data_IF_587365467005
#
_entry.id   IF_587365467005
#
_cell.length_a   1.000
_cell.length_b   1.000
_cell.length_c   1.000
_cell.angle_alpha   90.00
_cell.angle_beta   90.00
_cell.angle_gamma   90.00
#
_symmetry.space_group_name_H-M   'P 1'
#
loop_
_entity.id
_entity.type
_entity.pdbx_description
1 polymer ?
#
# COMPACT_ATOMS: atom_id res chain seq x y z
N UNK A 1 19.12 26.42 6.46
CA UNK A 1 20.56 25.40 6.64
C UNK A 1 21.33 25.61 5.88
N UNK A 2 21.88 25.04 4.51
CA UNK A 2 23.25 25.75 3.86
C UNK A 2 23.03 26.59 3.62
N UNK A 3 22.27 27.77 3.29
CA UNK A 3 22.33 29.25 3.84
C UNK A 3 22.46 29.94 5.21
N UNK A 4 22.76 29.23 6.29
CA UNK A 4 22.94 29.35 7.40
C UNK A 4 24.38 28.45 7.95
N UNK A 5 24.60 28.06 7.26
CA UNK A 5 25.78 27.85 7.97
C UNK A 5 25.81 26.68 8.08
N UNK A 6 24.55 25.86 8.08
CA UNK A 6 24.48 24.08 8.45
C UNK A 6 24.77 23.14 7.42
N UNK A 7 25.89 22.38 7.69
CA UNK A 7 26.29 21.48 6.83
C UNK A 7 24.81 20.13 7.12
N UNK A 8 24.85 19.50 5.68
CA UNK A 8 23.99 18.34 5.95
C UNK A 8 24.74 17.03 6.20
N UNK A 9 24.10 16.34 6.87
CA UNK A 9 24.76 14.79 7.34
C UNK A 9 23.71 14.08 6.45
N UNK A 10 23.66 13.04 7.70
CA UNK A 10 23.04 11.54 6.91
C UNK A 10 21.85 11.23 6.72
N UNK A 11 21.39 11.90 8.22
CA UNK A 11 19.67 11.77 8.18
C UNK A 11 19.03 13.12 7.32
N UNK A 12 20.20 14.44 7.02
CA UNK A 12 19.54 15.53 6.04
C UNK A 12 19.13 14.51 4.57
N UNK A 13 20.02 13.91 4.35
CA UNK A 13 20.46 13.21 3.21
C UNK A 13 19.13 12.38 2.91
N UNK A 14 19.00 11.44 4.00
CA UNK A 14 17.78 10.40 3.92
C UNK A 14 16.36 10.94 3.70
N UNK A 15 16.19 12.10 4.20
CA UNK A 15 15.08 13.34 4.02
C UNK A 15 14.77 13.90 2.53
N UNK A 16 16.08 14.26 2.10
CA UNK A 16 16.15 14.95 0.50
C UNK A 16 15.88 14.00 -0.05
N UNK A 17 16.31 12.51 -0.42
CA UNK A 17 15.71 11.56 -0.94
C UNK A 17 14.55 10.34 -1.01
N UNK A 18 13.48 10.63 0.43
CA UNK A 18 12.85 10.41 0.39
C UNK A 18 11.58 11.54 -0.20
N UNK A 19 11.61 12.93 -0.27
CA UNK A 19 11.03 14.02 -0.84
C UNK A 19 11.14 13.57 -1.96
N UNK A 20 12.72 13.24 -3.05
CA UNK A 20 13.10 12.72 -4.51
C UNK A 20 12.15 11.12 -5.13
N UNK A 21 11.81 10.23 -3.95
CA UNK A 21 11.10 9.42 -4.48
C UNK A 21 9.31 9.54 -4.51
N UNK A 22 8.89 10.40 -3.75
CA UNK A 22 7.82 10.68 -3.93
C UNK A 22 7.44 11.94 -4.72
N UNK A 23 8.34 12.19 -5.57
CA UNK A 23 7.91 13.34 -6.44
C UNK A 23 8.44 12.29 -8.01
N UNK A 24 9.10 11.09 -7.44
CA UNK A 24 9.74 10.62 -9.06
C UNK A 24 10.83 11.43 -9.28
N UNK A 25 11.75 12.64 -8.46
CA UNK A 25 12.88 12.72 -9.37
C UNK A 25 14.28 12.50 -9.15
N UNK A 26 14.39 11.41 -10.08
CA UNK A 26 15.17 10.54 -10.43
C UNK A 26 16.67 11.09 -10.98
N UNK A 27 16.48 12.33 -11.24
CA UNK A 27 17.70 13.16 -11.58
C UNK A 27 18.40 13.88 -10.83
N UNK A 28 17.53 14.58 -9.03
CA UNK A 28 18.01 15.17 -8.28
C UNK A 28 18.84 14.16 -7.27
N UNK A 29 17.63 13.29 -7.79
CA UNK A 29 17.82 11.81 -6.38
C UNK A 29 19.48 11.32 -6.39
N UNK A 30 19.47 11.18 -7.96
CA UNK A 30 20.80 10.96 -8.25
C UNK A 30 22.33 11.54 -8.37
N UNK A 31 21.80 13.07 -7.94
CA UNK A 31 22.75 14.09 -7.95
C UNK A 31 22.59 14.53 -6.56
N UNK A 32 21.89 14.37 -5.55
CA UNK A 32 22.07 14.40 -4.54
C UNK A 32 22.67 13.21 -3.43
N UNK A 33 22.15 11.78 -3.97
CA UNK A 33 22.82 10.63 -3.50
C UNK A 33 24.67 11.09 -3.85
N UNK A 34 25.04 11.24 -5.13
CA UNK A 34 26.40 11.45 -5.35
C UNK A 34 27.04 12.53 -4.35
N UNK A 35 26.16 13.24 -4.20
CA UNK A 35 26.80 14.77 -3.80
C UNK A 35 27.52 14.17 -2.05
N UNK A 36 27.05 13.03 -1.62
CA UNK A 36 26.84 12.39 -0.25
C UNK A 36 28.21 12.25 0.09
N UNK A 37 29.14 11.74 -1.21
CA UNK A 37 30.45 11.28 -1.03
C UNK A 37 30.88 12.30 -1.21
N UNK A 38 30.75 12.97 -2.84
CA UNK A 38 31.38 13.81 -3.46
C UNK A 38 31.63 15.69 -2.76
N UNK A 39 30.43 15.76 -2.68
CA UNK A 39 30.81 17.23 -1.91
C UNK A 39 30.91 17.34 -0.54
N UNK A 40 30.31 16.58 0.44
CA UNK A 40 30.01 16.30 1.45
C UNK A 40 30.69 15.70 2.49
N UNK A 41 32.11 14.64 1.69
CA UNK A 41 32.34 13.50 2.74
C UNK A 41 32.22 13.12 3.31
N UNK A 42 30.54 12.45 3.47
CA UNK A 42 29.73 11.56 3.96
C UNK A 42 29.49 10.15 3.43
N UNK A 43 29.75 9.20 4.22
CA UNK A 43 29.70 7.95 3.48
C UNK A 43 28.75 7.65 3.36
N UNK A 44 27.74 7.19 2.23
CA UNK A 44 26.49 6.52 2.05
C UNK A 44 26.42 5.27 3.33
N UNK A 45 25.46 5.27 3.56
CA UNK A 45 24.50 4.04 4.72
C UNK A 45 23.25 3.25 3.61
N UNK A 46 22.57 2.20 4.52
CA UNK A 46 22.01 1.48 3.70
C UNK A 46 20.65 1.89 3.71
N UNK A 47 20.43 3.13 4.71
CA UNK A 47 18.59 3.91 4.11
C UNK A 47 19.38 4.53 2.99
N UNK A 48 20.25 5.38 2.78
CA UNK A 48 20.83 6.15 1.55
C UNK A 48 20.03 5.26 -0.24
N UNK A 49 21.18 3.74 0.05
CA UNK A 49 20.78 2.94 -0.58
C UNK A 49 19.26 2.64 -0.95
N UNK A 50 18.55 2.10 0.03
CA UNK A 50 16.78 1.94 -0.30
C UNK A 50 16.35 2.93 0.08
N UNK A 51 16.24 4.11 -0.31
CA UNK A 51 16.19 5.30 -0.65
C UNK A 51 16.09 5.46 -2.44
N UNK A 52 17.18 5.08 -2.56
CA UNK A 52 17.73 5.03 -3.80
C UNK A 52 17.03 3.99 -4.43
N UNK A 53 17.18 2.71 -4.55
CA UNK A 53 16.43 1.26 -4.69
C UNK A 53 14.90 2.03 -5.01
N UNK A 54 14.50 2.21 -3.95
CA UNK A 54 12.78 2.24 -3.95
C UNK A 54 12.69 3.96 -5.12
N UNK A 55 13.47 4.89 -5.42
CA UNK A 55 12.96 5.88 -6.24
C UNK A 55 13.45 5.58 -7.55
N UNK A 56 14.15 4.50 -7.95
CA UNK A 56 14.87 3.65 -9.36
C UNK A 56 13.91 3.04 -9.85
N UNK A 57 13.12 1.70 -8.93
CA UNK A 57 12.65 1.29 -8.98
C UNK A 57 10.82 1.85 -9.27
N UNK A 58 10.38 2.66 -8.46
CA UNK A 58 8.89 2.73 -8.40
C UNK A 58 9.04 3.84 -9.75
N UNK A 59 10.05 4.51 -10.14
CA UNK A 59 10.45 5.13 -11.51
C UNK A 59 10.53 4.36 -12.79
N UNK A 60 10.64 2.93 -12.74
CA UNK A 60 11.03 2.32 -14.16
C UNK A 60 12.31 1.51 -14.41
N UNK A 61 13.23 2.12 -13.40
CA UNK A 61 14.58 2.07 -13.47
C UNK A 61 15.18 0.78 -12.68
N UNK A 62 14.51 -0.45 -13.14
CA UNK A 62 14.62 -1.62 -12.39
C UNK A 62 16.11 -2.25 -12.33
N UNK A 63 16.49 -2.21 -13.58
CA UNK A 63 17.81 -2.60 -13.63
C UNK A 63 19.27 -1.91 -13.25
N UNK A 64 18.81 -0.67 -13.58
CA UNK A 64 19.30 0.28 -12.35
C UNK A 64 19.85 -0.03 -10.62
N UNK A 65 18.13 -0.12 -10.32
CA UNK A 65 18.22 -0.38 -9.10
C UNK A 65 18.58 -1.59 -8.59
N UNK A 66 18.18 -3.05 -9.57
CA UNK A 66 19.31 -4.27 -8.95
C UNK A 66 20.65 -3.99 -9.26
N UNK A 67 20.98 -2.74 -10.40
CA UNK A 67 22.81 -2.70 -10.28
C UNK A 67 23.15 -2.07 -9.07
N UNK A 68 22.41 -1.24 -8.89
CA UNK A 68 22.69 -0.93 -7.12
C UNK A 68 22.83 -1.41 -6.09
N UNK A 69 21.87 -1.88 -6.23
CA UNK A 69 22.46 -3.57 -4.94
C UNK A 69 23.24 -4.24 -5.24
N UNK A 70 23.21 -4.25 -6.45
CA UNK A 70 25.11 -5.47 -6.46
C UNK A 70 26.33 -4.62 -6.32
N UNK A 71 26.48 -3.11 -6.44
CA UNK A 71 27.53 -2.10 -6.23
C UNK A 71 27.82 -1.59 -4.69
N UNK A 72 26.52 -2.57 -3.72
CA UNK A 72 26.79 -2.29 -2.42
C UNK A 72 27.92 -3.01 -1.61
N UNK A 73 28.62 -1.98 -0.86
CA UNK A 73 29.88 -2.22 -0.32
C UNK A 73 29.67 -3.53 0.66
N UNK A 74 28.24 -3.37 1.16
CA UNK A 74 27.63 -4.11 2.58
C UNK A 74 26.60 -4.78 1.94
N UNK A 75 26.06 -6.38 2.84
CA UNK A 75 25.19 -6.54 2.44
C UNK A 75 23.66 -6.43 2.31
N UNK A 76 23.05 -5.57 1.23
CA UNK A 76 21.66 -5.58 1.26
C UNK A 76 20.33 -6.20 2.25
N UNK A 77 20.02 -5.51 3.01
CA UNK A 77 18.69 -5.90 4.26
C UNK A 77 17.63 -6.40 3.42
N UNK A 78 16.78 -6.64 4.03
CA UNK A 78 14.69 -6.97 3.77
C UNK A 78 14.22 -6.14 3.31
N UNK A 79 14.76 -4.48 3.81
CA UNK A 79 14.21 -3.21 3.52
C UNK A 79 14.19 -3.54 1.96
N UNK A 80 15.75 -3.53 1.67
CA UNK A 80 16.16 -2.84 0.28
C UNK A 80 15.73 -4.02 -1.07
N UNK A 81 15.86 -5.44 -0.37
CA UNK A 81 15.11 -6.58 -1.40
C UNK A 81 13.95 -6.23 -1.32
N UNK A 82 12.81 -6.13 -0.22
CA UNK A 82 11.06 -5.35 -0.35
C UNK A 82 11.39 -4.34 -1.31
N UNK A 83 11.97 -3.31 -1.64
CA UNK A 83 11.65 -2.00 -2.03
C UNK A 83 11.86 -2.52 -3.26
N UNK A 84 12.76 -3.45 -4.10
CA UNK A 84 13.15 -3.71 -5.25
C UNK A 84 11.83 -4.99 -5.62
N UNK A 85 11.45 -5.60 -5.03
CA UNK A 85 9.88 -6.13 -5.43
C UNK A 85 9.13 -5.56 -5.43
N UNK A 86 8.56 -4.23 -4.49
CA UNK A 86 7.87 -3.60 -4.81
C UNK A 86 7.66 -3.00 -6.26
N UNK A 87 8.69 -2.90 -6.83
CA UNK A 87 9.25 -1.80 -7.77
C UNK A 87 8.75 -3.32 -9.26
N UNK A 88 9.54 -4.17 -8.74
CA UNK A 88 8.77 -5.19 -9.66
C UNK A 88 7.22 -5.57 -10.31
N UNK A 89 6.63 -5.29 -8.97
CA UNK A 89 5.03 -5.36 -9.32
C UNK A 89 4.32 -4.52 -10.33
N UNK A 90 5.40 -2.97 -9.97
CA UNK A 90 4.71 -2.09 -10.71
C UNK A 90 4.77 -2.03 -12.03
N UNK A 91 5.78 -2.71 -12.64
CA UNK A 91 6.34 -2.87 -14.00
C UNK A 91 6.39 -4.45 -14.52
N UNK A 92 5.96 -5.21 -13.80
CA UNK A 92 5.66 -6.86 -14.20
C UNK A 92 6.94 -7.33 -14.45
N UNK A 93 7.88 -7.43 -13.88
CA UNK A 93 9.02 -7.79 -14.11
C UNK A 93 9.38 -8.96 -12.68
N UNK A 94 8.79 -10.18 -13.44
CA UNK A 94 9.25 -11.91 -13.19
C UNK A 94 10.29 -11.98 -12.52
N UNK A 95 11.50 -11.76 -13.86
CA UNK A 95 12.76 -12.63 -13.54
C UNK A 95 13.48 -11.56 -11.72
N UNK A 96 13.48 -10.17 -12.21
CA UNK A 96 13.54 -9.55 -10.89
C UNK A 96 13.37 -9.82 -9.91
N UNK A 97 11.88 -10.17 -9.86
CA UNK A 97 10.84 -10.35 -7.98
C UNK A 97 11.28 -11.89 -7.87
N UNK A 98 12.01 -12.90 -8.56
CA UNK A 98 12.34 -14.19 -8.35
C UNK A 98 13.23 -13.68 -7.50
N UNK A 99 14.19 -13.22 -8.41
CA UNK A 99 15.60 -12.84 -7.70
C UNK A 99 15.67 -12.11 -5.83
N UNK A 100 14.97 -11.00 -6.34
CA UNK A 100 14.54 -10.87 -4.81
C UNK A 100 13.96 -11.21 -3.85
N UNK A 101 13.23 -12.16 -4.28
CA UNK A 101 12.37 -13.20 -3.54
C UNK A 101 12.93 -14.17 -2.98
N UNK A 102 14.20 -14.65 -3.89
CA UNK A 102 15.03 -15.30 -3.01
C UNK A 102 16.23 -14.88 -2.46
N UNK A 103 16.09 -13.68 -1.97
CA UNK A 103 17.09 -13.17 -0.74
C UNK A 103 16.39 -12.85 0.34
N UNK A 104 14.93 -12.57 0.35
CA UNK A 104 14.13 -12.33 0.85
C UNK A 104 13.63 -13.70 1.77
N UNK A 105 13.67 -14.76 1.45
CA UNK A 105 13.59 -15.92 1.59
C UNK A 105 14.85 -16.34 2.83
N UNK A 106 15.55 -16.04 2.63
CA UNK A 106 17.13 -15.96 3.72
C UNK A 106 16.95 -14.95 4.69
N UNK A 107 16.71 -14.03 4.38
CA UNK A 107 16.86 -12.59 5.30
C UNK A 107 15.40 -12.28 6.54
N UNK A 108 14.04 -12.36 5.89
CA UNK A 108 12.57 -12.56 6.08
C UNK A 108 11.93 -13.58 6.26
N UNK A 109 12.21 -14.80 6.44
CA UNK A 109 11.37 -15.99 5.79
C UNK A 109 9.70 -15.94 6.18
N UNK A 110 9.81 -15.51 7.22
CA UNK A 110 8.14 -15.34 7.68
C UNK A 110 7.16 -14.32 7.50
N UNK A 111 7.93 -13.12 6.97
CA UNK A 111 6.90 -12.31 6.32
C UNK A 111 5.80 -12.79 5.38
N UNK A 112 4.71 -12.25 5.58
CA UNK A 112 3.99 -12.47 4.75
C UNK A 112 3.46 -12.06 3.22
N UNK A 113 3.79 -10.37 3.33
CA UNK A 113 3.90 -9.45 2.69
C UNK A 113 4.81 -9.86 1.05
N UNK A 114 5.56 -10.45 1.22
CA UNK A 114 6.44 -10.77 0.25
C UNK A 114 5.91 -12.08 -0.60
N UNK A 115 5.79 -12.98 0.00
CA UNK A 115 5.18 -14.17 -0.73
C UNK A 115 3.44 -13.79 -1.01
N UNK A 116 2.83 -13.06 -0.61
CA UNK A 116 2.14 -11.84 -1.55
C UNK A 116 1.70 -11.85 -2.76
N UNK A 117 3.06 -10.63 -2.70
CA UNK A 117 3.45 -9.86 -3.31
C UNK A 117 3.97 -10.53 -4.91
N UNK A 118 4.99 -11.55 -4.17
CA UNK A 118 5.07 -12.57 -5.51
C UNK A 118 3.87 -13.36 -6.12
N UNK A 119 3.30 -13.52 -5.32
CA UNK A 119 2.02 -14.05 -5.81
C UNK A 119 1.16 -13.18 -6.97
N UNK A 120 1.44 -11.50 -6.34
CA UNK A 120 0.64 -10.96 -7.27
C UNK A 120 1.50 -10.46 -8.79
N UNK A 121 2.71 -10.67 -8.18
CA UNK A 121 3.29 -10.10 -9.54
C UNK A 121 2.97 -11.59 -10.64
N UNK A 122 3.04 -12.49 -10.15
CA UNK A 122 2.63 -14.38 -10.97
C UNK A 122 1.18 -14.01 -11.60
N UNK A 123 0.22 -13.14 -11.08
CA UNK A 123 -1.22 -13.17 -11.31
C UNK A 123 -1.14 -11.91 -12.41
N UNK A 124 -0.54 -10.94 -12.24
CA UNK A 124 -0.37 -9.61 -13.32
C UNK A 124 0.16 -10.19 -14.44
N UNK A 125 0.76 -11.11 -14.71
CA UNK A 125 2.04 -11.86 -15.65
C UNK A 125 1.00 -12.97 -16.13
N UNK A 126 -0.33 -13.38 -15.74
CA UNK A 126 -1.15 -14.36 -16.32
C UNK A 126 0.00 -15.52 -16.21
N UNK A 127 0.77 -16.03 -15.37
CA UNK A 127 1.14 -17.02 -14.48
C UNK A 127 0.45 -17.34 -13.71
N UNK A 128 -0.48 -18.80 -13.81
CA UNK A 128 -1.16 -18.78 -12.85
C UNK A 128 -1.04 -20.07 -12.15
N UNK A 129 0.52 -20.84 -12.97
CA UNK A 129 1.17 -21.78 -12.31
C UNK A 129 1.97 -20.99 -11.37
N UNK A 130 2.90 -20.36 -11.63
CA UNK A 130 3.50 -19.12 -10.51
C UNK A 130 2.74 -18.90 -9.42
N UNK A 131 0.95 -18.18 -9.13
CA UNK A 131 0.17 -18.36 -8.14
C UNK A 131 -0.02 -19.46 -7.65
N UNK A 132 -0.70 -21.07 -8.35
CA UNK A 132 -0.10 -22.03 -7.36
C UNK A 132 0.47 -22.14 -6.85
N UNK A 133 1.70 -22.61 -7.13
CA UNK A 133 3.28 -22.79 -6.41
C UNK A 133 3.75 -22.04 -5.15
N UNK A 134 3.17 -20.74 -5.79
CA UNK A 134 3.13 -19.60 -4.09
C UNK A 134 2.03 -19.94 -3.38
N UNK A 135 0.92 -20.48 -3.32
CA UNK A 135 -0.07 -20.72 -2.54
C UNK A 135 0.18 -22.12 -1.67
N UNK A 136 1.16 -23.44 -2.80
CA UNK A 136 1.72 -24.07 -2.09
C UNK A 136 2.74 -23.68 -0.78
N UNK A 137 3.80 -23.32 -1.36
CA UNK A 137 5.18 -22.82 -0.86
C UNK A 137 4.38 -21.93 0.42
N UNK A 138 3.33 -21.52 0.53
CA UNK A 138 3.12 -20.84 1.76
C UNK A 138 1.92 -21.58 2.97
N UNK A 139 1.20 -22.33 2.25
CA UNK A 139 1.17 -23.43 2.90
C UNK A 139 1.60 -24.36 3.76
N UNK A 140 3.16 -24.91 2.91
CA UNK A 140 4.05 -25.34 3.61
C UNK A 140 5.14 -25.26 3.96
N UNK A 141 5.06 -23.86 4.31
CA UNK A 141 6.36 -23.26 5.03
C UNK A 141 5.06 -21.76 6.04
N UNK A 142 3.99 -22.52 6.14
CA UNK A 142 3.44 -21.87 7.07
C UNK A 142 3.10 -20.73 7.55
N UNK A 143 3.19 -19.63 6.96
CA UNK A 143 3.13 -18.34 6.08
C UNK A 143 1.96 -17.73 6.84
N UNK A 144 1.70 -17.09 7.64
CA UNK A 144 0.76 -16.86 8.79
C UNK A 144 0.04 -15.06 7.32
N UNK A 145 -0.49 -15.71 6.85
CA UNK A 145 -1.30 -14.50 6.41
C UNK A 145 -2.12 -13.27 7.58
N UNK A 146 -1.90 -11.78 7.16
CA UNK A 146 -2.50 -11.44 7.95
C UNK A 146 -3.64 -10.84 6.88
N UNK A 147 -5.32 -10.94 7.09
CA UNK A 147 -5.95 -10.52 6.37
C UNK A 147 -5.98 -8.61 6.57
N UNK A 148 -6.50 -8.05 5.43
CA UNK A 148 -6.73 -6.85 5.90
C UNK A 148 -7.82 -6.65 6.61
N UNK A 149 -8.28 -5.81 7.57
CA UNK A 149 -8.56 -5.11 8.93
C UNK A 149 -9.38 -4.26 9.05
N UNK A 150 -10.45 -3.71 9.33
CA UNK A 150 -10.50 -2.13 9.59
C UNK A 150 -11.54 -2.25 10.64
N UNK A 151 -10.64 -1.42 11.76
CA UNK A 151 -11.67 -0.95 12.97
C UNK A 151 -12.46 0.04 12.84
N UNK A 152 -13.41 0.56 13.75
CA UNK A 152 -14.41 1.97 14.12
C UNK A 152 -14.45 1.51 15.72
N UNK A 153 -14.62 2.33 16.19
CA UNK A 153 -14.85 2.72 17.98
C UNK A 153 -16.63 2.64 18.14
N UNK A 154 -17.15 2.59 18.43
CA UNK A 154 -18.48 2.45 19.08
C UNK A 154 -18.94 2.41 19.89
N UNK A 155 -19.39 3.50 21.13
CA UNK A 155 -20.20 2.93 22.46
C UNK A 155 -19.14 2.46 23.37
N UNK A 156 -17.72 2.83 22.79
CA UNK A 156 -16.08 2.15 23.68
C UNK A 156 -16.30 0.72 23.42
N UNK A 157 -16.49 0.29 22.38
CA UNK A 157 -16.57 -0.95 21.86
C UNK A 157 -15.86 -0.47 20.30
N UNK A 158 -14.28 -1.77 20.50
CA UNK A 158 -13.93 -1.57 18.76
C UNK A 158 -14.63 -2.89 17.93
N UNK A 159 -15.43 -2.40 16.93
CA UNK A 159 -15.62 -3.29 15.56
C UNK A 159 -14.92 -3.49 14.77
N UNK A 160 -14.16 -4.50 14.40
CA UNK A 160 -13.33 -4.90 13.54
C UNK A 160 -14.12 -5.75 12.70
N UNK A 161 -13.67 -5.85 11.42
CA UNK A 161 -14.05 -6.06 9.58
C UNK A 161 -12.97 -6.30 9.00
N UNK A 162 -13.32 -7.69 8.67
CA UNK A 162 -12.85 -8.35 7.41
C UNK A 162 -13.25 -8.23 6.06
N UNK A 163 -12.82 -8.57 5.04
CA UNK A 163 -13.44 -8.48 3.48
C UNK A 163 -14.23 -9.78 3.75
N UNK A 164 -15.28 -9.62 3.40
CA UNK A 164 -16.55 -10.87 3.09
C UNK A 164 -16.96 -11.59 4.34
N UNK A 165 -16.63 -10.37 5.74
CA UNK A 165 -17.12 -11.48 7.13
C UNK A 165 -18.02 -11.40 7.20
N UNK A 166 -18.82 -11.62 8.01
CA UNK A 166 -20.14 -12.04 8.32
C UNK A 166 -20.44 -12.31 10.01
N UNK A 167 -19.36 -12.45 10.57
CA UNK A 167 -19.38 -12.55 11.84
C UNK A 167 -19.89 -11.85 12.99
N UNK A 168 -20.29 -10.59 12.40
CA UNK A 168 -21.10 -9.64 13.51
C UNK A 168 -22.08 -9.42 13.84
N UNK A 169 -22.47 -9.63 14.59
CA UNK A 169 -24.01 -9.30 15.69
C UNK A 169 -24.92 -9.05 14.80
N UNK A 170 -24.52 -7.73 13.76
CA UNK A 170 -25.73 -6.79 13.02
C UNK A 170 -25.11 -7.02 11.28
N UNK A 171 -24.75 -8.26 11.11
CA UNK A 171 -24.02 -8.67 9.39
C UNK A 171 -25.24 -7.82 8.35
N UNK A 172 -26.50 -8.25 8.81
CA UNK A 172 -27.47 -8.22 8.23
C UNK A 172 -27.92 -7.02 7.31
N UNK A 173 -27.94 -5.59 8.97
CA UNK A 173 -28.23 -4.45 8.22
C UNK A 173 -26.65 -3.83 7.64
N UNK A 174 -25.49 -4.20 8.49
CA UNK A 174 -24.48 -3.83 7.44
C UNK A 174 -24.09 -3.84 6.25
N UNK A 175 -24.59 -4.77 5.97
CA UNK A 175 -24.88 -5.16 4.33
C UNK A 175 -25.33 -4.39 3.34
N UNK A 176 -26.89 -4.40 4.25
CA UNK A 176 -27.95 -3.59 3.58
C UNK A 176 -27.56 -2.32 3.19
N UNK A 177 -26.92 -1.60 4.51
CA UNK A 177 -26.50 0.06 4.29
C UNK A 177 -25.20 -0.13 3.51
N UNK A 178 -24.46 -1.69 3.08
CA UNK A 178 -22.98 -1.42 1.88
C UNK A 178 -24.01 -1.37 0.99
N UNK A 179 -24.92 -2.27 0.49
CA UNK A 179 -25.61 -2.37 -0.63
C UNK A 179 -26.17 -0.38 -1.28
N UNK A 180 -27.03 0.26 -0.02
CA UNK A 180 -27.55 1.26 -0.02
C UNK A 180 -26.19 2.22 -0.91
N UNK A 181 -25.05 2.12 0.01
CA UNK A 181 -23.88 3.30 0.01
C UNK A 181 -23.52 2.66 -1.31
N UNK A 182 -22.97 1.61 -1.79
CA UNK A 182 -22.43 1.32 -3.29
C UNK A 182 -23.22 1.91 -3.93
N UNK A 183 -24.87 1.44 -4.24
CA UNK A 183 -25.57 1.91 -5.47
C UNK A 183 -25.75 3.41 -5.75
N UNK A 184 -25.55 4.36 -4.07
CA UNK A 184 -25.15 5.85 -4.18
C UNK A 184 -24.14 6.15 -5.08
N UNK A 185 -23.10 5.56 -4.29
CA UNK A 185 -21.57 5.40 -5.09
C UNK A 185 -21.85 5.51 -6.68
N UNK A 186 -22.55 4.23 -7.09
CA UNK A 186 -22.22 4.34 -8.53
C UNK A 186 -23.42 5.48 -9.30
N UNK A 187 -24.63 5.84 -8.88
CA UNK A 187 -24.60 6.78 -9.36
C UNK A 187 -24.48 8.45 -9.26
N UNK A 188 -23.35 8.24 -8.35
CA UNK A 188 -22.23 9.53 -8.38
C UNK A 188 -21.14 9.57 -8.92
N UNK A 189 -21.18 8.61 -9.73
CA UNK A 189 -20.06 8.24 -10.71
C UNK A 189 -18.96 7.24 -10.06
N UNK A 190 -19.48 6.31 -9.40
CA UNK A 190 -18.11 5.24 -8.81
C UNK A 190 -17.92 4.32 -9.52
N UNK A 191 -16.60 4.09 -9.91
CA UNK A 191 -16.50 3.03 -11.10
C UNK A 191 -15.46 1.83 -10.06
N UNK A 192 -16.03 0.67 -9.56
CA UNK A 192 -14.70 -0.10 -8.94
C UNK A 192 -13.67 -0.53 -9.71
N UNK A 193 -12.71 -0.37 -9.37
CA UNK A 193 -11.25 -1.10 -10.01
C UNK A 193 -10.68 -2.51 -10.25
N UNK A 194 -11.55 -3.52 -10.87
CA UNK A 194 -11.68 -4.48 -10.82
C UNK A 194 -10.25 -5.16 -11.29
N UNK A 195 -9.63 -3.87 -12.11
CA UNK A 195 -8.22 -4.21 -12.01
C UNK A 195 -7.15 -4.64 -10.88
N UNK A 196 -7.47 -4.30 -9.99
CA UNK A 196 -6.90 -4.47 -8.81
C UNK A 196 -6.90 -5.57 -8.27
N UNK A 197 -8.03 -6.67 -8.53
CA UNK A 197 -8.33 -7.98 -8.09
C UNK A 197 -8.00 -8.84 -9.03
N UNK A 198 -6.53 -9.29 -8.58
CA UNK A 198 -6.12 -10.48 -9.13
C UNK A 198 -6.25 -11.94 -8.88
N UNK A 199 -7.55 -12.38 -8.89
CA UNK A 199 -8.23 -13.01 -8.70
C UNK A 199 -8.67 -13.87 -9.93
N UNK A 200 -8.61 -15.07 -10.55
CA UNK A 200 -9.03 -15.64 -11.71
C UNK A 200 -10.51 -15.97 -11.72
N UNK A 201 -11.64 -14.91 -11.72
CA UNK A 201 -12.74 -14.74 -11.53
C UNK A 201 -13.83 -13.68 -12.40
N UNK A 202 -14.53 -14.17 -12.61
CA UNK A 202 -15.69 -13.04 -13.62
C UNK A 202 -15.22 -11.71 -12.68
N UNK A 203 -15.81 -11.02 -13.89
CA UNK A 203 -15.72 -9.43 -13.38
C UNK A 203 -17.03 -8.77 -12.27
N UNK A 204 -18.26 -9.58 -12.68
CA UNK A 204 -19.19 -9.51 -11.66
C UNK A 204 -18.62 -9.45 -9.92
N UNK A 205 -17.95 -10.77 -9.69
CA UNK A 205 -17.43 -11.34 -8.70
C UNK A 205 -15.75 -10.23 -8.30
N UNK A 206 -15.16 -9.66 -8.83
CA UNK A 206 -14.15 -8.68 -8.58
C UNK A 206 -14.95 -7.54 -8.43
N UNK A 207 -16.24 -7.03 -8.96
CA UNK A 207 -17.01 -5.79 -8.37
C UNK A 207 -16.88 -6.52 -6.75
N UNK A 208 -17.54 -7.58 -6.42
CA UNK A 208 -18.43 -7.62 -5.22
C UNK A 208 -17.15 -7.74 -3.98
N UNK A 209 -16.38 -8.37 -4.74
CA UNK A 209 -15.12 -8.15 -3.70
C UNK A 209 -14.54 -6.85 -3.44
N UNK A 210 -14.61 -5.92 -4.75
CA UNK A 210 -14.27 -4.26 -4.06
C UNK A 210 -14.93 -4.24 -3.11
N UNK A 211 -16.42 -4.50 -3.57
CA UNK A 211 -17.69 -3.55 -2.61
C UNK A 211 -17.27 -4.01 -0.77
N UNK A 212 -16.90 -5.25 -0.56
CA UNK A 212 -16.97 -6.10 0.38
C UNK A 212 -15.84 -5.86 1.04
N UNK A 213 -14.90 -4.91 0.57
CA UNK A 213 -13.48 -4.26 1.44
C UNK A 213 -13.74 -3.54 2.99
N UNK A 214 -13.33 -4.22 3.82
CA UNK A 214 -13.95 -4.02 5.09
C UNK A 214 -13.40 -2.32 5.80
N UNK A 215 -12.67 -1.29 4.80
CA UNK A 215 -13.13 -0.16 5.21
C UNK A 215 -14.40 -0.07 4.81
N UNK A 216 -15.01 0.11 3.73
CA UNK A 216 -16.04 0.01 3.29
C UNK A 216 -17.38 -0.58 4.20
N UNK A 217 -17.15 -1.58 4.38
CA UNK A 217 -17.95 -2.40 6.22
C UNK A 217 -18.07 -1.57 7.71
N UNK A 218 -16.86 -1.17 7.54
CA UNK A 218 -16.65 -0.58 9.10
C UNK A 218 -17.59 1.24 8.80
N UNK A 219 -17.27 1.55 7.46
CA UNK A 219 -18.32 2.98 7.06
C UNK A 219 -19.55 2.70 6.87
N UNK A 220 -19.86 1.49 6.51
CA UNK A 220 -21.46 0.95 6.44
C UNK A 220 -21.73 0.97 7.78
N UNK A 221 -21.31 0.19 8.72
CA UNK A 221 -21.38 0.28 10.58
C UNK A 221 -21.65 1.74 10.92
N UNK A 222 -20.04 2.69 11.05
CA UNK A 222 -20.30 3.85 11.21
C UNK A 222 -21.36 4.66 10.73
N UNK A 223 -22.33 4.68 9.73
CA UNK A 223 -23.50 5.70 8.46
C UNK A 223 -24.23 4.91 9.73
N UNK A 224 -24.83 3.58 9.89
CA UNK A 224 -25.91 3.46 10.21
C UNK A 224 -25.80 3.30 12.13
N UNK A 225 -24.40 3.62 12.79
CA UNK A 225 -24.54 4.00 14.51
C UNK A 225 -24.25 4.79 14.52
N UNK A 226 -24.19 6.23 13.72
CA UNK A 226 -23.54 7.27 14.47
C UNK A 226 -24.22 8.55 13.91
N UNK A 227 -24.98 9.55 14.46
CA UNK A 227 -25.05 10.53 14.03
C UNK A 227 -25.08 11.09 12.87
N UNK A 228 -26.05 12.05 12.17
CA UNK A 228 -25.39 12.47 10.20
C UNK A 228 -24.30 13.56 10.70
N UNK A 229 -23.76 13.75 9.87
CA UNK A 229 -22.66 14.68 9.89
C UNK A 229 -21.74 14.29 11.09
N UNK A 230 -21.24 13.10 12.00
CA UNK A 230 -20.64 13.28 12.88
C UNK A 230 -19.43 12.94 12.24
N UNK A 231 -17.99 12.87 12.76
CA UNK A 231 -16.77 12.74 11.89
C UNK A 231 -16.77 10.87 12.05
N UNK A 232 -16.22 10.01 11.15
CA UNK A 232 -16.23 8.66 11.33
C UNK A 232 -14.65 8.66 11.51
N UNK A 233 -14.19 7.87 12.61
CA UNK A 233 -12.43 7.45 12.81
C UNK A 233 -12.51 5.88 12.08
N UNK A 234 -11.64 5.55 11.61
CA UNK A 234 -11.13 4.02 11.04
C UNK A 234 -9.98 3.75 10.95
N UNK A 235 -9.43 2.80 11.87
CA UNK A 235 -8.21 2.35 11.64
C UNK A 235 -8.15 1.18 10.73
N UNK A 236 -7.31 1.05 9.89
CA UNK A 236 -6.80 -0.21 9.22
C UNK A 236 -5.34 -0.37 9.34
N UNK A 237 -5.28 -1.50 8.88
CA UNK A 237 -4.08 -2.61 9.91
C UNK A 237 -2.61 -2.91 8.06
N UNK A 238 -3.21 -2.69 7.32
CA UNK A 238 -2.59 -2.54 5.79
C UNK A 238 -2.63 -1.02 5.25
N UNK A 239 -1.80 -0.78 3.81
CA UNK A 239 -2.02 0.52 3.18
C UNK A 239 -3.49 0.80 2.71
N UNK A 240 -3.79 1.47 2.45
CA UNK A 240 -5.06 2.00 1.73
C UNK A 240 -5.23 1.61 0.47
N UNK A 241 -5.97 0.53 0.03
CA UNK A 241 -5.84 0.60 -1.51
C UNK A 241 -6.72 1.44 -2.23
N UNK A 242 -6.50 1.79 -3.67
CA UNK A 242 -6.43 2.87 -4.58
C UNK A 242 -8.03 2.84 -4.53
N UNK A 243 -9.04 1.57 -4.73
CA UNK A 243 -10.60 1.72 -5.09
C UNK A 243 -11.06 1.88 -3.79
N UNK A 244 -10.42 2.27 -2.27
CA UNK A 244 -10.90 2.12 -1.29
C UNK A 244 -10.61 3.88 -1.39
N UNK A 245 -9.73 4.15 -1.30
CA UNK A 245 -9.47 5.04 -1.30
C UNK A 245 -10.70 6.22 -1.92
N UNK A 246 -10.49 6.15 -3.66
CA UNK A 246 -11.58 7.05 -4.32
C UNK A 246 -12.67 6.71 -3.70
N UNK A 247 -13.28 5.54 -3.40
CA UNK A 247 -14.78 5.05 -2.80
C UNK A 247 -14.57 6.33 -1.77
N UNK A 248 -14.07 6.48 -0.91
CA UNK A 248 -13.77 7.25 0.98
C UNK A 248 -14.01 8.76 0.21
N UNK A 249 -13.75 9.31 -0.72
CA UNK A 249 -13.65 10.50 -1.22
C UNK A 249 -15.36 10.78 -1.34
N UNK A 250 -15.22 9.89 -2.41
CA UNK A 250 -16.86 9.99 -3.02
C UNK A 250 -18.23 9.92 -1.79
N UNK A 251 -17.75 8.95 -0.96
CA UNK A 251 -18.61 8.54 0.14
C UNK A 251 -18.52 10.17 0.85
N UNK A 252 -17.51 10.86 1.26
CA UNK A 252 -17.36 11.57 2.22
C UNK A 252 -18.38 13.18 1.03
N UNK A 253 -18.73 12.93 0.06
CA UNK A 253 -19.31 13.85 -0.56
C UNK A 253 -20.63 13.40 -0.63
N UNK A 254 -21.02 12.04 -0.85
CA UNK A 254 -22.35 11.80 -1.29
C UNK A 254 -23.48 11.73 -0.07
N UNK A 255 -22.39 11.55 1.26
CA UNK A 255 -23.71 11.60 2.12
C UNK A 255 -22.82 12.58 3.86
N UNK A 256 -22.22 13.93 2.92
CA UNK A 256 -21.90 15.20 3.45
C UNK A 256 -21.39 14.64 4.60
N UNK A 257 -20.01 14.00 5.08
CA UNK A 257 -20.08 13.50 5.85
C UNK A 257 -18.22 13.33 6.07
N UNK A 258 -17.49 13.68 7.18
CA UNK A 258 -16.21 13.51 7.48
C UNK A 258 -15.85 12.45 7.84
N UNK A 259 -14.34 11.76 7.42
CA UNK A 259 -13.70 10.27 7.97
C UNK A 259 -12.38 11.02 7.65
N UNK A 260 -11.76 10.36 9.18
CA UNK A 260 -10.22 10.33 9.33
C UNK A 260 -9.79 8.97 9.69
N UNK A 261 -9.03 8.49 8.40
CA UNK A 261 -9.02 7.06 8.45
C UNK A 261 -7.11 6.97 8.09
N UNK A 262 -6.49 6.16 9.43
CA UNK A 262 -5.66 5.91 9.51
C UNK A 262 -5.26 4.64 8.81
N UNK A 263 -4.37 4.66 7.87
CA UNK A 263 -3.63 3.60 7.51
C UNK A 263 -2.47 3.35 7.83
N UNK A 264 -1.11 2.11 7.06
CA UNK A 264 -0.02 2.05 7.66
C UNK A 264 0.98 3.02 8.03
N UNK A 265 0.84 3.56 6.67
CA UNK A 265 1.30 4.58 6.18
C UNK A 265 1.14 6.17 6.97
N UNK A 266 -0.18 6.41 7.24
CA UNK A 266 -0.50 7.74 7.52
C UNK A 266 -1.92 8.05 7.98
N UNK A 267 -2.46 9.25 7.99
CA UNK A 267 -3.43 9.44 8.16
C UNK A 267 -4.53 10.36 6.65
N UNK A 268 -5.94 9.91 6.61
CA UNK A 268 -6.10 10.56 5.59
C UNK A 268 -7.50 11.03 6.24
N UNK A 269 -7.35 11.98 5.88
CA UNK A 269 -8.77 13.61 5.87
C UNK A 269 -9.60 13.27 5.06
N UNK A 270 -10.54 12.69 4.85
CA UNK A 270 -11.55 12.74 3.70
C UNK A 270 -12.89 13.85 4.04
N UNK A 271 -13.02 14.66 2.97
CA UNK A 271 -13.97 15.81 3.33
C UNK A 271 -14.92 16.13 1.65
N UNK A 272 -15.71 16.45 1.52
CA UNK A 272 -16.14 17.16 0.23
C UNK A 272 -15.79 16.43 -0.99
N UNK A 273 -15.28 15.08 -1.04
CA UNK A 273 -14.88 14.20 -2.12
C UNK A 273 -13.26 14.90 -2.61
N UNK A 274 -12.33 14.37 -1.39
CA UNK A 274 -11.24 15.57 -1.44
C UNK A 274 -10.83 14.63 0.09
N UNK A 275 -9.25 14.29 -0.25
CA UNK A 275 -8.81 13.48 0.70
C UNK A 275 -7.42 14.79 1.11
N UNK A 276 -6.87 15.01 2.13
CA UNK A 276 -5.36 15.48 2.41
C UNK A 276 -4.21 14.86 2.14
N UNK A 277 -4.28 13.57 1.40
CA UNK A 277 -2.64 13.12 0.85
C UNK A 277 -3.06 13.59 -0.67
N UNK A 278 -3.63 14.39 -1.24
CA UNK A 278 -4.21 15.33 -3.20
C UNK A 278 -4.00 13.81 -3.85
N UNK A 279 -4.13 12.64 -3.52
CA UNK A 279 -3.61 11.20 -4.13
C UNK A 279 -2.07 10.85 -4.23
N UNK A 280 -1.08 11.53 -2.99
CA UNK A 280 0.16 11.32 -2.81
C UNK A 280 0.56 10.09 -1.77
N UNK A 281 -0.20 9.00 -1.64
CA UNK A 281 -0.29 8.47 -0.71
C UNK A 281 0.13 6.63 -1.01
#
# INVERSE_FOLDING_TARGET
MISEGLEPNEITFIGVLIACTHLGLVREGRKYFNSISEVHGVAPKLEHYGCMVDLLGRSGHIEEARQLIRDMQFEPDAVIWRALLGACRIYKNVEVAEEAMAKLRVLDPHADGHYVLLSNIYAQANSWEGVAEMRKTIRREGIQRIPGRSSIEWQNTIHEFVSGDRSHPRSEEIYKMLEEMMNRLRKAGYRPMTSLVLQDIDEQSKECALAEHSEKLAIAFGLLTTPTKSTLRITKNLRACEDCHSAIKLISLVYDRKFIVRDRNRFHHFSEGQCSCKDYW
#
